data_IF_698496206485
#
_entry.id   IF_698496206485
#
_cell.length_a   1.000
_cell.length_b   1.000
_cell.length_c   1.000
_cell.angle_alpha   90.00
_cell.angle_beta   90.00
_cell.angle_gamma   90.00
#
_symmetry.space_group_name_H-M   'P 1'
#
loop_
_entity.id
_entity.type
_entity.pdbx_description
1 polymer ?
#
# COMPACT_ATOMS: atom_id res chain seq x y z
N UNK A 1 -17.84 -18.82 3.10
CA UNK A 1 -17.46 -16.93 3.01
C UNK A 1 -16.74 -16.83 3.75
N UNK A 2 -15.72 -16.89 3.06
CA UNK A 2 -13.93 -16.52 3.50
C UNK A 2 -13.67 -15.43 2.57
N UNK A 3 -13.49 -14.29 3.42
CA UNK A 3 -13.46 -12.72 2.66
C UNK A 3 -12.02 -12.64 2.53
N UNK A 4 -11.28 -12.67 1.05
CA UNK A 4 -10.15 -12.75 0.64
C UNK A 4 -9.88 -11.46 1.34
N UNK A 5 -10.10 -10.43 1.47
CA UNK A 5 -9.36 -8.97 2.13
C UNK A 5 -8.62 -9.09 2.92
N UNK A 6 -8.37 -10.23 3.63
CA UNK A 6 -6.95 -10.29 4.48
C UNK A 6 -5.57 -10.43 4.02
N UNK A 7 -4.62 -10.11 3.97
CA UNK A 7 -3.32 -10.09 3.99
C UNK A 7 -3.13 -11.21 5.08
N UNK A 8 -2.76 -12.68 4.58
CA UNK A 8 -2.59 -13.62 5.66
C UNK A 8 -1.27 -13.88 6.38
N UNK A 9 -0.32 -13.05 5.16
CA UNK A 9 1.14 -12.52 5.58
C UNK A 9 1.84 -11.80 5.49
N UNK A 10 2.78 -10.80 5.68
CA UNK A 10 3.38 -10.97 7.15
C UNK A 10 2.18 -10.66 8.34
N UNK A 11 2.23 -11.01 9.67
CA UNK A 11 1.28 -10.71 10.47
C UNK A 11 1.07 -8.89 10.97
N UNK A 12 2.08 -8.21 10.33
CA UNK A 12 2.76 -7.06 10.75
C UNK A 12 2.18 -5.37 10.11
N UNK A 13 1.90 -6.27 8.70
CA UNK A 13 1.67 -5.62 7.55
C UNK A 13 0.36 -4.57 7.53
N UNK A 14 -0.54 -5.21 8.11
CA UNK A 14 -2.14 -4.73 7.93
C UNK A 14 -1.98 -3.44 9.47
N UNK A 15 -1.98 -3.94 10.45
CA UNK A 15 -1.47 -2.98 11.85
C UNK A 15 -0.75 -1.80 11.01
N UNK A 16 0.44 -2.01 10.38
CA UNK A 16 0.82 -0.92 9.90
C UNK A 16 0.02 0.35 8.94
N UNK A 17 -0.49 -0.36 8.12
CA UNK A 17 -1.58 -0.16 7.27
C UNK A 17 -2.23 0.63 8.07
N UNK A 18 -3.06 0.01 8.83
CA UNK A 18 -4.05 0.45 9.99
C UNK A 18 -3.76 2.05 10.49
N UNK A 19 -2.80 1.74 10.94
CA UNK A 19 -2.36 2.98 11.26
C UNK A 19 -1.83 4.05 10.38
N UNK A 20 -1.32 4.01 9.53
CA UNK A 20 -0.94 5.18 8.35
C UNK A 20 -2.76 5.37 8.07
N UNK A 21 -3.25 4.92 7.29
CA UNK A 21 -4.92 5.17 7.35
C UNK A 21 -5.65 5.56 8.32
N UNK A 22 -5.57 5.68 9.49
CA UNK A 22 -5.88 6.56 10.77
C UNK A 22 -5.31 7.93 11.03
N UNK A 23 -4.76 8.10 9.72
CA UNK A 23 -3.52 9.70 10.17
C UNK A 23 -4.03 10.35 8.80
N UNK A 24 -4.88 10.20 7.92
CA UNK A 24 -5.52 10.52 6.54
C UNK A 24 -7.01 10.64 6.89
N UNK A 25 -7.69 11.72 6.30
CA UNK A 25 -8.74 12.12 6.55
C UNK A 25 -9.13 11.39 5.27
N UNK A 26 -10.90 10.28 5.78
CA UNK A 26 -11.18 9.16 4.78
C UNK A 26 -10.12 8.71 3.94
N UNK A 27 -9.31 8.31 5.14
CA UNK A 27 -8.22 7.28 4.50
C UNK A 27 -8.42 5.82 4.11
N UNK A 28 -8.63 5.31 3.07
CA UNK A 28 -8.20 3.87 3.12
C UNK A 28 -7.14 2.79 2.32
N UNK A 29 -6.76 2.42 2.76
CA UNK A 29 -5.31 1.52 2.05
C UNK A 29 -5.57 -0.08 2.09
N UNK A 30 -4.97 -1.31 1.54
CA UNK A 30 -4.98 -2.20 1.62
C UNK A 30 -4.27 -2.42 0.37
N UNK A 31 -3.68 -4.20 0.43
CA UNK A 31 -2.41 -4.62 0.14
C UNK A 31 -2.85 -5.91 -0.71
N UNK A 32 -2.90 -6.09 -1.50
CA UNK A 32 -3.31 -7.43 -2.44
C UNK A 32 -1.88 -8.22 -3.19
N UNK A 33 -1.08 -9.25 -2.79
CA UNK A 33 -0.29 -9.83 -3.58
C UNK A 33 -1.27 -10.24 -4.71
N UNK A 34 -0.25 -10.47 -6.21
CA UNK A 34 -0.43 -11.17 -7.34
C UNK A 34 -0.62 -13.25 -6.74
N UNK A 35 -1.48 -13.18 -7.54
CA UNK A 35 -1.44 -14.75 -7.11
C UNK A 35 -0.62 -15.55 -7.94
N UNK A 36 -0.20 -14.83 -9.19
CA UNK A 36 0.56 -15.45 -10.37
C UNK A 36 1.79 -15.02 -11.03
N UNK A 37 2.01 -13.52 -9.59
CA UNK A 37 3.48 -12.83 -10.56
C UNK A 37 4.43 -12.41 -9.23
N UNK A 38 5.28 -12.22 -9.26
CA UNK A 38 6.23 -11.78 -7.67
C UNK A 38 5.97 -10.25 -7.51
N UNK A 39 4.87 -9.95 -7.47
CA UNK A 39 4.49 -8.58 -7.24
C UNK A 39 3.08 -8.53 -5.83
N UNK A 40 3.06 -7.00 -6.08
CA UNK A 40 2.27 -6.56 -4.92
C UNK A 40 1.21 -5.83 -4.99
N UNK A 41 -0.12 -5.45 -5.54
CA UNK A 41 -1.04 -4.34 -5.24
C UNK A 41 -1.57 -3.72 -4.53
N UNK A 42 -1.15 -2.53 -4.16
CA UNK A 42 -1.08 -1.40 -3.58
C UNK A 42 -2.43 -0.49 -3.95
N UNK A 43 -3.59 0.12 -3.32
CA UNK A 43 -4.55 0.81 -3.75
C UNK A 43 -4.39 1.80 -2.14
N UNK A 44 -5.19 2.75 -2.56
CA UNK A 44 -4.89 3.79 -1.30
C UNK A 44 -5.78 5.24 -2.12
N UNK A 45 -6.35 5.15 -0.90
CA UNK A 45 -7.58 6.57 -1.21
C UNK A 45 -7.93 7.02 0.06
N UNK A 46 -7.83 8.58 -0.10
CA UNK A 46 -7.83 9.83 0.50
C UNK A 46 -8.62 10.73 0.15
N UNK A 47 -9.26 11.89 1.47
CA UNK A 47 -9.56 12.96 0.90
C UNK A 47 -9.58 14.34 -0.21
N UNK A 48 -7.71 13.62 -0.71
CA UNK A 48 -7.55 14.30 -1.57
C UNK A 48 -6.54 13.75 -2.47
N UNK A 49 -5.90 14.08 -3.49
CA UNK A 49 -4.83 13.24 -4.15
C UNK A 49 -3.51 13.31 -4.19
N UNK A 50 -2.94 14.68 -3.58
CA UNK A 50 -1.95 14.31 -2.91
C UNK A 50 -1.89 13.32 -1.54
N UNK A 51 -2.70 13.34 -0.53
CA UNK A 51 -2.69 12.51 0.69
C UNK A 51 -3.21 10.79 0.45
N UNK A 52 -3.98 11.37 -1.05
CA UNK A 52 -4.15 9.20 -1.59
C UNK A 52 -2.24 9.15 -1.99
N UNK A 53 -1.58 9.72 -2.78
CA UNK A 53 -0.30 9.39 -3.39
C UNK A 53 0.70 9.39 -2.25
N UNK A 54 0.33 9.83 -1.21
CA UNK A 54 1.18 10.13 0.14
C UNK A 54 1.08 8.67 0.98
N UNK A 55 -0.46 8.16 0.71
CA UNK A 55 -0.52 6.95 1.49
C UNK A 55 -0.26 5.68 1.10
N UNK A 56 -0.30 6.18 -0.59
CA UNK A 56 0.25 5.29 -1.79
C UNK A 56 1.65 4.57 -1.08
N UNK A 57 2.23 5.26 -1.16
CA UNK A 57 3.75 5.40 -1.09
C UNK A 57 4.31 4.90 0.40
N UNK A 58 3.39 5.48 1.69
CA UNK A 58 4.09 5.11 2.56
C UNK A 58 3.51 3.80 2.78
N UNK A 59 2.66 3.32 2.32
CA UNK A 59 2.22 1.61 2.38
C UNK A 59 2.87 0.95 1.49
N UNK A 60 3.73 1.25 0.28
CA UNK A 60 4.58 0.87 -0.47
C UNK A 60 6.20 0.57 0.34
N UNK A 61 6.25 1.65 0.74
CA UNK A 61 7.17 1.78 2.16
C UNK A 61 7.45 0.58 3.04
N UNK A 62 5.95 0.82 3.64
CA UNK A 62 5.84 -0.62 4.91
C UNK A 62 5.98 -1.97 4.60
N UNK A 63 5.51 -2.14 3.16
CA UNK A 63 4.88 -3.27 2.62
C UNK A 63 6.25 -3.88 2.03
N UNK A 64 7.31 -3.13 1.44
CA UNK A 64 9.16 -3.22 0.69
C UNK A 64 9.83 -3.10 2.11
N UNK A 65 9.59 -2.79 3.42
CA UNK A 65 10.47 -2.79 4.66
C UNK A 65 10.17 -4.14 5.31
N UNK A 66 8.51 -4.86 5.07
CA UNK A 66 8.09 -5.59 6.46
C UNK A 66 8.41 -6.90 5.35
N UNK A 67 8.46 -7.36 3.78
CA UNK A 67 8.59 -7.99 3.12
C UNK A 67 9.89 -8.65 2.68
N UNK A 68 10.69 -7.22 2.94
CA UNK A 68 11.78 -7.86 2.23
C UNK A 68 12.21 -7.92 0.91
N UNK A 69 11.77 -7.06 0.09
CA UNK A 69 11.27 -7.39 -1.47
C UNK A 69 12.56 -7.24 -2.17
N UNK A 70 12.81 -7.89 -2.95
CA UNK A 70 14.13 -7.45 -3.59
C UNK A 70 13.83 -6.05 -4.62
N UNK A 71 12.65 -6.17 -5.07
CA UNK A 71 12.15 -5.17 -6.26
C UNK A 71 12.49 -3.64 -6.04
N UNK A 72 13.25 -2.88 -6.41
CA UNK A 72 13.78 -1.73 -6.53
C UNK A 72 12.60 -0.60 -5.17
N UNK A 73 13.33 0.28 -4.75
CA UNK A 73 12.76 1.03 -3.96
C UNK A 73 11.42 1.70 -4.51
N UNK A 74 10.19 2.15 -3.86
CA UNK A 74 9.15 2.28 -4.45
C UNK A 74 9.56 4.12 -4.50
N UNK A 75 9.13 4.46 -5.64
CA UNK A 75 9.56 5.92 -5.78
C UNK A 75 8.13 6.86 -5.73
N UNK A 76 8.11 7.75 -5.27
CA UNK A 76 7.04 8.40 -4.98
C UNK A 76 6.39 9.53 -6.42
N UNK A 77 5.20 8.78 -6.07
CA UNK A 77 4.31 9.50 -7.81
C UNK A 77 4.76 11.00 -8.53
N UNK A 78 5.87 11.83 -7.76
CA UNK A 78 6.51 13.21 -8.41
C UNK A 78 7.02 12.42 -9.54
N UNK A 79 6.71 11.60 -10.61
CA UNK A 79 7.28 11.20 -11.43
C UNK A 79 5.96 11.47 -12.88
N UNK A 80 5.73 12.36 -13.02
CA UNK A 80 5.56 12.46 -14.65
C UNK A 80 4.10 11.70 -15.07
N UNK A 81 2.56 12.25 -14.52
CA UNK A 81 1.33 12.08 -15.78
C UNK A 81 2.06 13.04 -16.44
N UNK A 82 2.85 12.62 -17.61
CA UNK A 82 3.12 13.26 -18.67
C UNK A 82 1.91 12.94 -19.85
N UNK A 83 1.41 14.14 -20.53
CA UNK A 83 0.75 14.65 -21.26
C UNK A 83 0.65 13.69 -22.35
#
# INVERSE_FOLDING_TARGET
>A
TDDETAAITPANLQPAIDALVAKREAGRAFVRPSGTEDAVRIYAEAKTEKDANELAFEVAKAAYEIVGGAAGKPSPCAAEYGL
#
